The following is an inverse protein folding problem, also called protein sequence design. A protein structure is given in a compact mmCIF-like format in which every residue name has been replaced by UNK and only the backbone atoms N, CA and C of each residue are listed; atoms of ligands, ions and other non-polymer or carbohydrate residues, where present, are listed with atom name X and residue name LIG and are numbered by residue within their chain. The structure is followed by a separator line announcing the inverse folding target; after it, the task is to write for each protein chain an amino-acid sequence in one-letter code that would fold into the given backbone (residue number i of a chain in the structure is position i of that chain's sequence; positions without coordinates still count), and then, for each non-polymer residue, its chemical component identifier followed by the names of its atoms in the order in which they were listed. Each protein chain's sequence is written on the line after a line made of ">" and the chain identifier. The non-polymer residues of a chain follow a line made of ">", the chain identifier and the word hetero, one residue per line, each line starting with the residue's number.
data_IF_950855694848
#
_entry.id   IF_950855694848
#
_cell.length_a   1.000
_cell.length_b   1.000
_cell.length_c   1.000
_cell.angle_alpha   90.00
_cell.angle_beta   90.00
_cell.angle_gamma   90.00
#
_symmetry.space_group_name_H-M   'P 1'
#
loop_
_entity.id
_entity.type
_entity.pdbx_description
1 polymer ?
#
# COMPACT_ATOMS: atom_id res chain seq x y z
N UNK A 1 28.81 4.05 6.38
CA UNK A 1 27.47 3.31 6.94
C UNK A 1 26.06 4.37 6.09
N UNK A 2 26.23 4.46 4.45
CA UNK A 2 25.19 5.57 3.80
C UNK A 2 23.82 4.81 4.00
N UNK A 3 22.77 4.80 5.20
CA UNK A 3 21.83 4.62 5.27
C UNK A 3 20.47 5.48 4.31
N UNK A 4 20.44 5.66 3.00
CA UNK A 4 19.73 5.35 2.04
C UNK A 4 18.26 5.77 2.55
N UNK A 5 17.97 6.97 3.32
CA UNK A 5 16.65 6.87 3.83
C UNK A 5 15.67 7.35 3.02
N UNK A 6 15.15 6.87 1.91
CA UNK A 6 14.18 7.06 0.88
C UNK A 6 13.10 8.19 1.94
N UNK A 7 12.75 8.95 2.11
CA UNK A 7 11.42 9.72 3.05
C UNK A 7 10.42 9.29 1.94
N UNK A 8 10.04 8.24 2.63
CA UNK A 8 8.53 8.00 1.32
C UNK A 8 7.68 9.06 2.51
N UNK A 9 6.99 10.03 2.42
CA UNK A 9 6.75 11.06 3.05
C UNK A 9 5.27 11.21 2.81
N UNK A 10 4.36 9.71 3.10
CA UNK A 10 2.83 9.33 2.75
C UNK A 10 2.17 10.81 3.42
N UNK A 11 1.90 11.87 2.75
CA UNK A 11 1.40 12.85 3.55
C UNK A 11 -0.06 13.03 2.76
N UNK A 12 -0.60 12.37 2.17
CA UNK A 12 -1.81 12.17 1.25
C UNK A 12 -3.09 11.53 2.48
N UNK A 13 -4.14 12.03 2.42
CA UNK A 13 -5.44 11.61 2.85
C UNK A 13 -5.88 10.58 2.30
N UNK A 14 -5.77 10.38 1.11
CA UNK A 14 -6.26 9.69 0.42
C UNK A 14 -5.82 8.24 0.43
N UNK A 15 -4.42 7.73 1.22
CA UNK A 15 -4.09 6.96 1.71
C UNK A 15 -4.63 6.15 2.86
N UNK A 16 -5.71 7.06 3.25
CA UNK A 16 -6.29 6.75 4.61
C UNK A 16 -7.63 5.52 3.86
N UNK A 17 -7.87 6.13 2.80
CA UNK A 17 -9.67 5.62 2.34
C UNK A 17 -8.55 4.18 1.55
N UNK A 18 -7.54 4.69 1.13
CA UNK A 18 -7.47 3.49 -0.38
C UNK A 18 -7.01 2.60 0.66
N UNK A 19 -6.47 2.04 1.95
CA UNK A 19 -5.93 0.89 2.16
C UNK A 19 -6.94 0.17 2.77
N UNK A 20 -8.16 0.56 3.22
CA UNK A 20 -9.53 -0.17 3.03
C UNK A 20 -9.97 -1.09 2.17
N UNK A 21 -10.35 -0.60 1.09
CA UNK A 21 -10.38 -1.23 -0.37
C UNK A 21 -9.27 -2.06 -1.04
N UNK A 22 -9.62 -3.31 -0.53
CA UNK A 22 -8.68 -4.24 -1.02
C UNK A 22 -8.19 -4.79 -2.16
N UNK A 23 -8.80 -3.31 -3.25
CA UNK A 23 -8.81 -3.69 -4.76
C UNK A 23 -7.09 -2.94 -5.64
N UNK A 24 -6.62 -4.70 -6.05
CA UNK A 24 -4.83 -4.07 -6.86
C UNK A 24 -5.08 -2.74 -7.60
N UNK A 25 -4.08 -1.95 -7.83
CA UNK A 25 -3.85 -0.75 -8.16
C UNK A 25 -3.24 -0.55 -9.79
N UNK A 26 -4.00 -0.23 -10.45
CA UNK A 26 -3.31 -0.54 -12.25
C UNK A 26 -2.19 0.23 -11.95
N UNK A 27 -1.00 0.04 -13.12
CA UNK A 27 0.08 0.87 -13.28
C UNK A 27 0.25 2.39 -13.42
N UNK A 28 -0.60 2.75 -14.15
CA UNK A 28 -1.05 3.65 -14.66
C UNK A 28 -1.59 4.59 -13.06
N UNK A 29 -2.68 4.12 -12.55
CA UNK A 29 -3.14 5.20 -11.88
C UNK A 29 -2.13 5.26 -10.27
N UNK A 30 -1.48 3.84 -10.30
CA UNK A 30 -0.30 4.21 -9.26
C UNK A 30 0.79 4.87 -9.59
N UNK A 31 1.07 5.51 -11.18
CA UNK A 31 2.13 6.36 -10.87
C UNK A 31 1.20 7.93 -11.14
N UNK A 32 0.14 7.98 -11.39
CA UNK A 32 -0.67 9.24 -10.75
C UNK A 32 -0.76 9.61 -9.38
N UNK A 33 -1.11 8.73 -8.72
CA UNK A 33 -1.26 8.85 -7.26
C UNK A 33 0.55 9.02 -7.08
N UNK A 34 1.45 8.84 -7.35
CA UNK A 34 3.08 9.20 -7.12
C UNK A 34 3.26 7.84 -6.13
N UNK A 35 2.35 6.48 -6.41
CA UNK A 35 3.27 5.65 -5.79
C UNK A 35 4.73 5.02 -6.14
N UNK A 36 4.62 4.76 -7.56
CA UNK A 36 5.46 4.90 -8.18
C UNK A 36 5.85 5.62 -8.85
N UNK A 37 7.09 5.85 -9.45
CA UNK A 37 7.94 7.26 -10.46
C UNK A 37 7.60 6.76 -11.89
N UNK A 38 7.87 5.96 -12.42
CA UNK A 38 8.18 5.18 -13.99
C UNK A 38 7.78 3.61 -13.70
N UNK A 39 6.81 3.66 -15.25
CA UNK A 39 6.15 2.68 -15.97
C UNK A 39 7.24 2.43 -17.10
N UNK A 40 7.43 0.85 -17.52
CA UNK A 40 8.05 0.40 -18.54
C UNK A 40 6.72 -0.47 -19.08
N UNK A 41 6.61 -0.16 -20.08
CA UNK A 41 5.81 -0.91 -21.47
C UNK A 41 6.69 -2.42 -21.83
N UNK A 42 5.47 -3.45 -21.28
CA UNK A 42 5.99 -4.79 -21.38
C UNK A 42 6.95 -5.23 -23.17
N UNK A 43 7.60 -6.16 -23.19
CA UNK A 43 8.29 -5.78 -24.70
C UNK A 43 7.80 -7.45 -25.19
N UNK A 44 8.19 -7.92 -26.11
CA UNK A 44 7.18 -9.15 -27.12
C UNK A 44 7.66 -10.39 -25.90
N UNK A 45 8.49 -10.66 -25.43
CA UNK A 45 9.19 -11.66 -24.63
C UNK A 45 9.21 -10.85 -22.85
N UNK A 46 8.83 -12.32 -22.19
CA UNK A 46 9.16 -11.98 -21.02
C UNK A 46 10.40 -11.79 -20.14
N UNK A 47 11.30 -12.50 -21.05
CA UNK A 47 12.79 -12.32 -20.53
C UNK A 47 13.21 -11.20 -20.86
N UNK A 48 13.24 -11.09 -22.22
CA UNK A 48 13.60 -8.94 -22.58
C UNK A 48 12.84 -8.43 -21.17
N UNK A 49 11.83 -8.35 -20.91
CA UNK A 49 10.83 -7.80 -20.13
C UNK A 49 11.39 -7.51 -18.96
N UNK A 50 11.87 -8.42 -18.40
CA UNK A 50 12.89 -8.57 -17.12
C UNK A 50 14.52 -7.78 -17.36
N UNK A 51 15.20 -7.84 -18.99
CA UNK A 51 15.95 -7.47 -18.55
C UNK A 51 16.02 -5.84 -19.04
N UNK A 52 14.84 -5.65 -19.44
CA UNK A 52 14.77 -4.32 -19.82
C UNK A 52 14.21 -3.11 -18.23
N UNK A 53 13.78 -3.81 -17.66
CA UNK A 53 13.40 -3.46 -16.15
C UNK A 53 14.97 -3.52 -15.13
N UNK A 54 15.90 -4.67 -15.16
CA UNK A 54 16.75 -4.63 -14.25
C UNK A 54 17.73 -3.54 -15.10
N UNK A 55 18.14 -3.33 -16.32
CA UNK A 55 19.02 -2.03 -16.97
C UNK A 55 18.10 -1.08 -16.78
N UNK A 56 16.75 -0.62 -16.77
CA UNK A 56 16.81 0.78 -16.44
C UNK A 56 16.98 0.88 -14.91
N UNK A 57 16.74 0.13 -14.00
CA UNK A 57 16.85 -0.03 -12.40
C UNK A 57 18.58 0.43 -12.49
N UNK A 58 19.19 -0.45 -12.72
CA UNK A 58 20.72 0.29 -12.94
C UNK A 58 21.33 1.69 -13.40
N UNK A 59 20.16 2.02 -14.45
CA UNK A 59 20.42 3.43 -14.93
C UNK A 59 19.86 4.59 -14.06
N UNK A 60 19.06 4.37 -13.67
CA UNK A 60 18.39 5.18 -12.70
C UNK A 60 19.15 5.14 -11.03
N UNK A 61 19.61 3.86 -11.02
CA UNK A 61 20.57 4.31 -9.48
C UNK A 61 21.88 4.57 -9.83
N UNK A 62 22.37 5.22 -11.11
CA UNK A 62 23.72 6.11 -11.54
C UNK A 62 22.92 7.28 -11.34
N UNK A 63 21.74 7.72 -12.33
CA UNK A 63 21.62 9.05 -12.26
C UNK A 63 21.17 9.17 -10.49
N UNK A 64 20.66 8.80 -9.69
CA UNK A 64 20.44 9.47 -8.73
C UNK A 64 21.89 9.53 -8.29
N UNK A 65 22.50 8.39 -8.18
CA UNK A 65 23.96 8.64 -7.42
C UNK A 65 24.78 9.86 -8.33
N UNK A 66 24.62 10.33 -9.60
CA UNK A 66 25.16 11.28 -9.93
C UNK A 66 24.63 12.55 -9.48
N UNK A 67 23.33 12.87 -9.11
CA UNK A 67 22.40 13.90 -8.76
C UNK A 67 21.79 14.24 -9.51
N UNK A 68 21.60 13.57 -10.92
CA UNK A 68 21.65 14.46 -12.24
C UNK A 68 19.35 13.94 -12.12
N UNK A 69 18.91 12.43 -11.02
CA UNK A 69 17.68 12.27 -11.45
C UNK A 69 17.01 13.07 -10.09
N UNK A 70 16.62 14.36 -10.91
CA UNK A 70 15.17 14.75 -10.33
C UNK A 70 14.02 14.05 -10.34
N UNK A 71 13.45 13.41 -8.96
CA UNK A 71 11.98 12.92 -8.89
C UNK A 71 11.00 14.10 -8.65
N UNK A 72 10.36 14.88 -10.12
CA UNK A 72 9.43 15.43 -10.38
C UNK A 72 8.30 14.39 -10.40
N UNK A 73 7.56 14.78 -8.97
CA UNK A 73 6.31 14.73 -8.62
C UNK A 73 5.41 15.82 -8.73
N UNK A 74 4.90 16.10 -10.23
CA UNK A 74 3.97 16.93 -10.43
C UNK A 74 2.60 16.75 -9.79
N UNK A 75 2.33 17.12 -8.88
CA UNK A 75 1.06 17.50 -8.14
C UNK A 75 0.06 18.50 -8.20
N UNK A 76 -0.79 18.50 -8.45
CA UNK A 76 -1.50 19.70 -9.12
C UNK A 76 -1.42 20.62 -7.90
N UNK A 77 -1.98 21.74 -7.55
CA UNK A 77 -1.86 22.73 -6.54
C UNK A 77 -3.17 22.67 -5.60
N UNK A 78 -4.03 21.98 -6.32
CA UNK A 78 -5.44 22.05 -5.35
C UNK A 78 -5.17 20.68 -4.60
N UNK A 79 -4.69 19.96 -4.98
CA UNK A 79 -4.57 18.41 -4.03
C UNK A 79 -3.24 18.90 -3.05
N UNK A 80 -2.25 19.74 -3.05
CA UNK A 80 -1.79 19.99 -2.38
C UNK A 80 -1.85 21.19 -1.22
N UNK A 81 -2.99 21.71 -1.54
CA UNK A 81 -3.64 22.63 -0.76
C UNK A 81 -4.45 21.70 0.27
N UNK A 82 -5.81 21.13 -0.69
CA UNK A 82 -6.57 20.13 0.22
C UNK A 82 -5.67 19.32 0.98
N UNK A 83 -4.82 18.37 0.73
CA UNK A 83 -3.66 17.86 1.77
C UNK A 83 -3.21 18.59 2.93
N UNK A 84 -2.53 19.70 2.84
CA UNK A 84 -1.97 20.40 3.65
C UNK A 84 -3.08 21.07 4.87
N UNK A 85 -4.55 21.33 4.45
CA UNK A 85 -5.33 21.81 5.04
C UNK A 85 -6.01 20.41 5.77
N UNK A 86 -6.54 19.51 5.36
CA UNK A 86 -6.40 18.05 5.66
C UNK A 86 -6.03 17.37 6.95
N UNK A 87 -4.66 17.54 6.25
CA UNK A 87 -3.86 17.02 7.59
C UNK A 87 -3.72 17.86 8.90
N UNK A 88 -4.41 19.14 8.90
CA UNK A 88 -4.09 19.77 9.91
C UNK A 88 -4.65 19.23 11.44
N UNK A 89 -4.25 18.97 12.19
CA UNK A 89 -4.41 18.30 13.75
C UNK A 89 -6.01 18.55 14.15
N UNK A 90 -6.41 19.39 14.12
CA UNK A 90 -8.75 19.57 14.29
C UNK A 90 -9.24 18.99 13.28
N UNK A 91 -9.28 19.19 11.66
CA UNK A 91 -9.58 18.81 10.49
C UNK A 91 -9.22 17.01 10.27
N UNK A 92 -8.26 16.81 10.67
CA UNK A 92 -7.53 15.28 10.89
C UNK A 92 -8.78 14.26 11.40
N UNK A 93 -8.68 14.69 12.47
CA UNK A 93 -9.31 14.01 13.76
C UNK A 93 -11.39 13.95 13.80
N UNK A 94 -11.44 15.16 13.27
CA UNK A 94 -13.47 15.50 13.43
C UNK A 94 -13.64 14.61 12.16
N UNK A 95 -12.88 15.01 10.85
CA UNK A 95 -13.58 15.20 9.36
C UNK A 95 -13.32 13.55 8.80
N UNK A 96 -11.68 13.63 8.24
CA UNK A 96 -10.87 12.55 7.79
C UNK A 96 -11.12 11.39 8.01
N UNK A 97 -10.98 11.01 10.10
CA UNK A 97 -10.89 9.86 10.35
C UNK A 97 -12.48 9.26 10.97
N UNK A 98 -12.87 9.87 11.40
CA UNK A 98 -14.48 10.28 11.66
C UNK A 98 -14.99 9.36 10.65
N UNK A 99 -15.09 10.38 9.62
CA UNK A 99 -15.83 9.53 8.18
C UNK A 99 -15.23 8.37 7.59
N UNK A 100 -13.60 8.17 7.65
CA UNK A 100 -13.10 6.92 7.50
C UNK A 100 -13.57 5.63 8.30
N UNK A 101 -13.80 5.82 9.67
CA UNK A 101 -14.00 5.11 11.16
C UNK A 101 -15.49 4.81 10.53
N UNK A 102 -16.77 5.87 10.01
CA UNK A 102 -17.93 5.49 10.03
C UNK A 102 -18.11 4.43 9.03
N UNK A 103 -17.24 4.73 7.83
CA UNK A 103 -17.30 3.86 6.52
C UNK A 103 -16.70 2.49 6.81
N UNK A 104 -15.91 2.25 7.85
CA UNK A 104 -14.95 1.04 8.16
C UNK A 104 -16.51 0.03 8.69
N UNK A 105 -17.04 0.76 9.69
CA UNK A 105 -17.78 0.26 10.39
C UNK A 105 -18.79 0.01 9.85
N UNK A 106 -19.17 0.65 8.40
CA UNK A 106 -20.16 0.27 7.75
C UNK A 106 -20.54 -1.27 6.82
N UNK A 107 -18.97 -1.01 6.39
CA UNK A 107 -18.41 -2.13 5.85
C UNK A 107 -18.32 -3.08 6.43
N UNK A 108 -17.92 -3.35 7.97
CA UNK A 108 -17.21 -4.23 8.68
C UNK A 108 -18.42 -5.15 9.78
N UNK A 109 -19.63 -4.20 9.63
CA UNK A 109 -20.07 -4.15 10.97
C UNK A 109 -19.48 -4.22 12.18
N UNK A 110 -18.64 -3.71 12.49
CA UNK A 110 -17.62 -3.41 13.92
C UNK A 110 -17.48 -4.77 13.98
N UNK A 111 -17.31 -6.42 12.99
CA UNK A 111 -16.98 -7.25 13.44
C UNK A 111 -15.22 -7.66 13.12
N UNK A 112 -14.88 -6.51 13.21
CA UNK A 112 -13.29 -6.85 12.26
C UNK A 112 -13.36 -5.46 13.09
N UNK A 113 -11.74 -6.00 14.46
CA UNK A 113 -10.97 -5.12 14.55
C UNK A 113 -9.57 -4.42 13.95
N UNK A 114 -9.42 -5.06 13.29
CA UNK A 114 -7.85 -4.66 12.38
C UNK A 114 -8.36 -3.10 11.30
N UNK A 115 -9.13 -2.90 10.90
CA UNK A 115 -9.33 -2.17 10.03
C UNK A 115 -9.39 -0.64 10.75
N UNK A 116 -10.50 -0.47 12.29
CA UNK A 116 -10.13 0.78 13.36
C UNK A 116 -8.90 0.80 13.64
N UNK A 117 -7.82 -0.54 14.01
CA UNK A 117 -6.95 -0.16 14.45
C UNK A 117 -5.93 0.22 13.62
N UNK A 118 -5.85 0.12 12.26
CA UNK A 118 -4.98 0.84 11.48
C UNK A 118 -5.17 2.22 11.31
N UNK A 119 -6.48 3.11 11.14
CA UNK A 119 -6.88 3.90 11.53
C UNK A 119 -6.58 4.96 12.73
N UNK A 120 -6.01 4.14 13.94
CA UNK A 120 -5.71 5.19 15.00
C UNK A 120 -4.05 4.99 14.84
N UNK A 121 -3.61 4.18 13.82
CA UNK A 121 -1.93 4.02 14.04
C UNK A 121 -1.23 4.95 12.73
N UNK A 122 -2.29 5.28 11.71
CA UNK A 122 -2.37 6.38 10.64
C UNK A 122 -2.02 7.85 11.83
N UNK A 123 -3.34 7.67 12.58
CA UNK A 123 -3.40 8.88 13.86
C UNK A 123 -2.32 8.86 14.33
N UNK A 124 -1.82 8.07 14.54
CA UNK A 124 -0.63 8.08 15.65
C UNK A 124 0.76 8.76 14.83
N UNK A 125 0.85 8.39 14.14
CA UNK A 125 2.22 8.54 12.43
C UNK A 125 1.80 10.15 12.65
N UNK A 126 0.76 10.43 12.43
CA UNK A 126 0.27 11.71 11.47
C UNK A 126 0.68 12.66 12.85
N UNK A 127 0.22 12.16 14.01
CA UNK A 127 -0.12 13.73 15.38
C UNK A 127 1.41 13.69 16.06
N UNK A 128 1.47 12.46 16.17
CA UNK A 128 3.03 12.24 17.25
C UNK A 128 4.32 11.89 16.62
N UNK A 129 4.27 11.48 15.34
CA UNK A 129 5.50 11.19 14.53
C UNK A 129 5.66 10.00 14.19
N UNK A 130 6.37 9.40 13.21
CA UNK A 130 6.44 8.70 12.56
C UNK A 130 7.33 7.37 13.64
N UNK A 131 7.93 7.69 14.41
CA UNK A 131 8.47 6.89 15.46
C UNK A 131 7.65 6.02 16.42
N UNK A 132 7.06 6.89 16.51
CA UNK A 132 6.11 6.62 17.49
C UNK A 132 4.71 5.70 17.02
N UNK A 133 4.66 5.92 15.76
CA UNK A 133 3.50 5.69 15.04
C UNK A 133 3.52 4.02 14.84
N UNK A 134 5.31 3.97 14.04
CA UNK A 134 5.74 2.39 13.73
C UNK A 134 6.15 1.58 15.32
N UNK A 135 6.10 1.91 16.54
CA UNK A 135 6.16 1.34 17.44
C UNK A 135 4.97 0.82 17.77
N UNK A 136 3.37 1.49 17.36
CA UNK A 136 2.11 1.25 17.62
C UNK A 136 1.86 0.70 16.89
N UNK A 137 2.19 0.50 15.43
CA UNK A 137 2.12 -0.59 14.25
C UNK A 137 2.25 -1.68 14.35
N UNK A 138 3.84 -1.97 15.33
CA UNK A 138 4.49 -3.34 15.44
C UNK A 138 3.45 -4.10 16.58
N UNK A 139 3.13 -2.84 17.62
CA UNK A 139 2.21 -3.94 18.55
C UNK A 139 1.34 -3.80 18.26
N UNK A 140 0.42 -3.16 17.31
CA UNK A 140 -0.91 -3.52 17.24
C UNK A 140 -0.87 -4.62 16.56
N UNK A 141 0.11 -5.06 15.38
CA UNK A 141 0.30 -5.53 14.37
C UNK A 141 0.35 -7.35 15.04
N UNK A 142 1.29 -6.66 15.80
CA UNK A 142 1.37 -8.23 16.94
C UNK A 142 0.36 -9.35 17.44
N UNK A 143 -0.58 -7.45 18.02
CA UNK A 143 -1.59 -8.13 19.10
C UNK A 143 -2.69 -8.91 18.13
N UNK A 144 -2.91 -8.42 16.64
CA UNK A 144 -4.32 -9.08 16.25
C UNK A 144 -3.62 -10.32 15.45
N UNK A 145 -2.49 -10.27 14.82
CA UNK A 145 -2.37 -11.41 14.16
C UNK A 145 -2.07 -12.77 15.02
N UNK A 146 -2.41 -12.37 16.19
CA UNK A 146 -2.61 -13.42 17.17
C UNK A 146 -4.55 -13.76 17.73
N UNK A 147 -4.89 -12.73 16.93
CA UNK A 147 -6.37 -12.69 17.06
C UNK A 147 -7.28 -13.70 16.45
N UNK A 148 -8.39 -14.17 16.94
CA UNK A 148 -9.14 -15.40 16.29
C UNK A 148 -9.71 -15.56 15.21
N UNK A 149 -10.11 -13.91 15.05
CA UNK A 149 -10.71 -13.42 13.63
C UNK A 149 -9.35 -13.58 12.39
N UNK A 150 -8.64 -12.89 12.80
CA UNK A 150 -7.10 -13.15 11.80
C UNK A 150 -6.66 -14.86 11.44
N UNK A 151 -6.75 -15.70 12.64
CA UNK A 151 -6.38 -17.56 12.42
C UNK A 151 -7.80 -17.97 11.46
N UNK A 152 -8.99 -17.29 11.70
CA UNK A 152 -9.98 -17.41 11.19
C UNK A 152 -10.14 -17.03 9.48
N UNK A 153 -10.10 -15.94 9.52
CA UNK A 153 -9.31 -15.46 8.16
C UNK A 153 -8.05 -15.83 7.28
N UNK A 154 -7.11 -16.30 7.92
CA UNK A 154 -5.81 -16.98 7.74
C UNK A 154 -6.65 -18.60 7.25
N UNK A 155 -7.19 -19.18 7.85
CA UNK A 155 -7.43 -20.56 7.22
C UNK A 155 -8.43 -20.60 6.20
N UNK A 156 -9.45 -19.47 6.17
CA UNK A 156 -10.17 -19.11 4.73
C UNK A 156 -9.33 -18.94 3.79
N UNK A 157 -8.22 -18.21 3.58
CA UNK A 157 -7.44 -18.06 2.59
C UNK A 157 -6.71 -19.08 2.24
N UNK A 158 -5.87 -20.35 2.51
CA UNK A 158 -5.41 -20.73 2.99
C UNK A 158 -6.37 -22.21 2.28
N UNK A 159 -7.23 -22.52 2.73
CA UNK A 159 -8.38 -23.21 1.74
C UNK A 159 -8.49 -23.00 0.35
N UNK A 160 -8.58 -21.09 0.48
CA UNK A 160 -9.16 -20.92 -0.44
C UNK A 160 -8.30 -21.40 -1.68
N UNK A 161 -7.10 -21.27 -1.70
CA UNK A 161 -5.44 -21.24 -2.39
C UNK A 161 -5.50 -22.60 -2.57
N UNK A 162 -6.03 -23.63 -1.61
CA UNK A 162 -5.80 -25.28 -1.56
C UNK A 162 -7.06 -25.54 -2.66
N UNK A 163 -8.35 -24.85 -2.77
CA UNK A 163 -9.09 -24.66 -3.74
C UNK A 163 -8.75 -24.35 -5.55
N UNK A 164 -7.76 -23.71 -5.17
CA UNK A 164 -7.52 -23.20 -6.81
C UNK A 164 -6.47 -24.63 -7.31
N UNK A 165 -5.98 -25.14 -6.43
CA UNK A 165 -4.66 -26.20 -7.18
C UNK A 165 -5.83 -26.76 -7.85
N UNK A 166 -4.93 -27.48 -8.71
CA UNK A 166 -5.88 -28.09 -9.50
C UNK A 166 -6.01 -29.54 -8.70
N UNK A 167 -7.23 -30.41 -8.39
CA UNK A 167 -7.17 -32.08 -7.34
C UNK A 167 -6.83 -33.24 -8.16
N UNK A 168 -7.09 -33.02 -9.32
CA UNK A 168 -7.17 -34.21 -9.81
C UNK A 168 -5.70 -34.40 -11.02
N UNK A 169 -4.35 -33.90 -10.59
CA UNK A 169 -3.19 -33.87 -10.71
C UNK A 169 -2.93 -33.20 -12.66
N UNK A 170 -2.03 -33.43 -12.73
CA UNK A 170 -1.38 -33.06 -14.12
C UNK A 170 -2.79 -33.72 -15.33
N UNK A 171 -2.95 -33.09 -16.05
CA UNK A 171 -4.20 -34.18 -17.33
C UNK A 171 -3.05 -34.72 -17.95
N UNK A 172 -2.76 -36.10 -17.77
CA UNK A 172 -2.30 -36.85 -18.30
C UNK A 172 -3.05 -37.73 -19.35
N UNK A 173 -3.37 -36.87 -20.80
CA UNK A 173 -3.38 -37.40 -22.01
C UNK A 173 -3.94 -36.19 -23.05
N UNK A 174 -3.14 -36.11 -24.04
CA UNK A 174 -3.65 -35.29 -24.91
C UNK A 174 -4.12 -36.86 -25.58
N UNK A 175 -5.65 -36.75 -25.97
CA UNK A 175 -6.32 -37.77 -27.00
C UNK A 175 -5.76 -36.95 -28.33
N UNK A 176 -5.49 -37.64 -28.94
CA UNK A 176 -4.94 -37.79 -30.81
C UNK A 176 -5.92 -37.36 -31.24
#
# INVERSE_FOLDING_TARGET
>A
MLIFRLKVKFRNYDFVFRIFPRKPIKPVKAKEIGLIDEILEPSESDSETHQNLENLGIQRAKEILNGTFLIQRFRPLSQRITNFFLCRRPLLDTVVLRTAKNKILDETKGNYPAPLKILESIRIGLIEGNEKGFEFEAKTFAKLSKSSEAEALIGIFNASTDCKKNKYGENVKKIQ
#
